data_IF_707383466084
#
_entry.id   IF_707383466084
#
_cell.length_a   1.000
_cell.length_b   1.000
_cell.length_c   1.000
_cell.angle_alpha   90.00
_cell.angle_beta   90.00
_cell.angle_gamma   90.00
#
_symmetry.space_group_name_H-M   'P 1'
#
loop_
_entity.id
_entity.type
_entity.pdbx_description
1 polymer ?
#
# COMPACT_ATOMS: atom_id res chain seq x y z
N UNK A 1 27.65 -15.60 -5.62
CA UNK A 1 26.16 -17.06 -5.13
C UNK A 1 25.87 -16.20 -4.19
N UNK A 2 24.45 -16.41 -4.47
CA UNK A 2 23.74 -14.84 -4.08
C UNK A 2 22.75 -15.72 -3.10
N UNK A 3 22.86 -15.42 -1.25
CA UNK A 3 22.57 -15.32 -0.42
C UNK A 3 20.57 -14.63 -0.97
N UNK A 4 19.89 -15.60 -1.36
CA UNK A 4 18.64 -15.04 -2.33
C UNK A 4 17.85 -15.48 -0.68
N UNK A 5 18.12 -14.57 0.55
CA UNK A 5 17.37 -14.72 1.90
C UNK A 5 16.09 -13.82 1.57
N UNK A 6 14.62 -14.51 1.10
CA UNK A 6 13.57 -13.86 0.75
C UNK A 6 13.19 -13.91 2.66
N UNK A 7 13.60 -12.48 2.66
CA UNK A 7 13.57 -12.10 4.58
C UNK A 7 11.85 -12.39 4.51
N UNK A 8 11.12 -13.12 5.02
CA UNK A 8 9.57 -13.07 4.99
C UNK A 8 10.06 -12.60 6.59
N UNK A 9 8.76 -11.68 6.52
CA UNK A 9 8.08 -10.99 7.69
C UNK A 9 6.84 -11.66 8.07
N UNK A 10 6.94 -12.27 9.00
CA UNK A 10 6.26 -13.49 9.84
C UNK A 10 6.01 -12.33 11.06
N UNK A 11 4.89 -13.87 11.60
CA UNK A 11 4.29 -13.65 12.97
C UNK A 11 5.18 -13.52 13.83
N UNK A 12 6.40 -14.54 14.02
CA UNK A 12 7.64 -14.17 14.91
C UNK A 12 8.00 -13.18 15.23
N UNK A 13 8.64 -12.34 13.57
CA UNK A 13 9.21 -11.19 13.65
C UNK A 13 8.20 -10.07 13.99
N UNK A 14 7.27 -9.85 13.96
CA UNK A 14 6.21 -9.01 14.64
C UNK A 14 6.57 -8.93 16.39
N UNK A 15 6.65 -9.93 16.88
CA UNK A 15 6.63 -10.14 18.05
C UNK A 15 7.65 -10.01 18.69
N UNK A 16 9.15 -10.08 18.32
CA UNK A 16 10.22 -9.71 18.31
C UNK A 16 10.32 -8.26 18.12
N UNK A 17 9.45 -7.74 16.99
CA UNK A 17 9.39 -6.03 16.86
C UNK A 17 8.99 -5.01 17.95
N UNK A 18 7.69 -6.08 18.07
CA UNK A 18 6.67 -4.93 18.94
C UNK A 18 6.20 -5.54 20.40
N UNK A 19 6.65 -6.58 20.65
CA UNK A 19 6.53 -7.21 22.22
C UNK A 19 7.43 -7.78 22.84
N UNK A 20 8.52 -8.17 22.06
CA UNK A 20 9.32 -8.60 22.86
C UNK A 20 10.44 -7.60 23.41
N UNK A 21 10.96 -7.12 24.93
CA UNK A 21 11.90 -6.56 25.05
C UNK A 21 13.31 -6.56 24.79
N UNK A 22 13.91 -5.79 24.37
CA UNK A 22 15.61 -6.13 23.93
C UNK A 22 16.59 -6.89 24.06
N UNK A 23 16.43 -6.94 25.43
CA UNK A 23 17.00 -7.90 26.56
C UNK A 23 16.28 -9.49 26.27
N UNK A 24 15.31 -9.64 25.56
CA UNK A 24 14.88 -10.78 25.58
C UNK A 24 14.37 -11.15 23.47
N UNK A 25 15.63 -10.36 22.80
CA UNK A 25 15.87 -10.71 21.85
C UNK A 25 14.68 -9.84 20.81
N UNK A 26 14.03 -9.09 21.35
CA UNK A 26 13.18 -7.63 20.49
C UNK A 26 14.12 -6.92 19.80
N UNK A 27 13.69 -6.07 18.62
CA UNK A 27 14.92 -5.08 17.59
C UNK A 27 13.64 -4.50 17.13
N UNK A 28 13.77 -3.20 17.76
CA UNK A 28 12.64 -1.68 17.71
C UNK A 28 13.22 -1.63 15.70
N UNK A 29 14.32 -1.89 15.16
CA UNK A 29 15.02 -1.61 14.25
C UNK A 29 14.74 -2.94 12.93
N UNK A 30 14.03 -3.76 13.47
CA UNK A 30 13.72 -4.73 12.70
C UNK A 30 12.70 -4.73 11.10
N UNK A 31 11.45 -3.96 11.94
CA UNK A 31 10.40 -3.87 10.74
C UNK A 31 11.25 -2.45 9.60
N UNK A 32 12.03 -1.40 10.28
CA UNK A 32 12.78 -0.23 9.54
C UNK A 32 13.73 -1.52 8.64
N UNK A 33 14.47 -2.17 9.10
CA UNK A 33 15.22 -2.98 8.27
C UNK A 33 14.31 -3.52 7.17
N UNK A 34 13.88 -4.44 7.32
CA UNK A 34 12.72 -5.34 6.30
C UNK A 34 12.55 -4.15 5.31
N UNK A 35 11.43 -3.52 6.20
CA UNK A 35 10.80 -1.88 4.85
C UNK A 35 12.38 -1.58 4.32
N UNK A 36 13.08 -1.52 4.19
CA UNK A 36 14.57 -1.50 3.76
C UNK A 36 14.44 -2.42 2.35
N UNK A 37 15.18 -3.56 2.89
CA UNK A 37 15.63 -4.56 2.33
C UNK A 37 14.30 -4.93 1.00
N UNK A 38 12.95 -4.73 1.49
CA UNK A 38 11.94 -5.06 0.32
C UNK A 38 12.26 -3.86 -0.63
N UNK A 39 12.34 -2.95 -0.43
CA UNK A 39 12.58 -1.65 -1.15
C UNK A 39 13.60 -2.18 -2.26
N UNK A 40 15.01 -2.20 -1.72
CA UNK A 40 15.96 -2.47 -2.56
C UNK A 40 16.38 -3.93 -3.27
N UNK A 41 15.43 -4.96 -3.00
CA UNK A 41 14.96 -6.01 -3.95
C UNK A 41 13.94 -5.89 -4.87
N UNK A 42 13.14 -4.89 -4.86
CA UNK A 42 12.12 -4.44 -5.56
C UNK A 42 12.43 -3.21 -6.61
N UNK A 43 13.44 -2.65 -6.73
CA UNK A 43 14.06 -1.55 -6.86
C UNK A 43 14.09 -1.13 -8.39
N UNK A 44 14.23 -2.53 -9.14
CA UNK A 44 14.27 -3.10 -10.85
C UNK A 44 12.37 -2.36 -11.16
N UNK A 45 11.64 -3.38 -10.18
CA UNK A 45 10.23 -3.30 -10.44
C UNK A 45 9.76 -2.01 -10.13
N UNK A 46 9.86 -1.12 -9.01
CA UNK A 46 9.82 0.12 -8.43
C UNK A 46 9.91 1.63 -9.94
N UNK A 47 11.15 1.33 -10.39
CA UNK A 47 11.84 2.19 -10.96
C UNK A 47 10.80 2.42 -12.51
N UNK A 48 10.46 0.98 -12.59
CA UNK A 48 9.93 0.68 -14.71
C UNK A 48 8.39 1.29 -13.85
N UNK A 49 7.72 0.63 -13.29
CA UNK A 49 6.58 1.11 -13.06
C UNK A 49 6.32 2.79 -12.70
N UNK A 50 7.29 3.49 -12.30
CA UNK A 50 7.23 4.58 -11.79
C UNK A 50 7.73 5.38 -13.22
N UNK A 51 8.38 4.89 -13.73
CA UNK A 51 8.77 5.50 -15.65
C UNK A 51 7.33 5.24 -16.58
N UNK A 52 6.79 3.94 -16.66
CA UNK A 52 5.73 3.45 -17.11
C UNK A 52 4.50 4.46 -16.97
N UNK A 53 3.95 4.86 -15.62
CA UNK A 53 2.79 5.78 -15.16
C UNK A 53 3.67 6.85 -14.90
N UNK A 54 4.43 7.24 -15.51
CA UNK A 54 4.53 9.32 -15.30
C UNK A 54 4.73 9.50 -13.89
N UNK A 55 4.66 8.83 -12.94
CA UNK A 55 5.13 9.19 -11.39
C UNK A 55 6.57 9.30 -10.69
N UNK A 56 6.77 10.43 -9.61
CA UNK A 56 7.89 10.43 -9.43
C UNK A 56 8.66 8.67 -8.44
N UNK A 57 9.72 8.31 -8.61
CA UNK A 57 10.25 6.63 -8.21
C UNK A 57 10.38 7.13 -6.77
N UNK A 58 10.70 8.25 -6.17
CA UNK A 58 10.51 9.02 -4.43
C UNK A 58 9.25 8.45 -4.01
N UNK A 59 8.06 8.97 -4.68
CA UNK A 59 6.46 8.85 -4.14
C UNK A 59 6.20 7.40 -4.51
N UNK A 60 6.19 6.22 -5.17
CA UNK A 60 6.40 5.26 -5.49
C UNK A 60 7.10 4.22 -4.35
N UNK A 61 8.40 4.75 -4.05
CA UNK A 61 9.22 3.61 -3.35
C UNK A 61 8.60 4.23 -1.90
N UNK A 62 8.07 5.46 -1.76
CA UNK A 62 7.90 5.77 -0.11
C UNK A 62 6.86 5.68 0.36
N UNK A 63 5.37 4.75 -1.20
CA UNK A 63 4.53 3.97 -0.60
C UNK A 63 4.31 3.21 -0.30
N UNK A 64 5.39 2.26 -1.07
CA UNK A 64 5.55 1.03 -0.89
C UNK A 64 6.42 0.71 0.88
N UNK A 65 7.47 1.85 1.25
CA UNK A 65 8.25 1.26 2.22
C UNK A 65 7.00 1.63 3.26
N UNK A 66 6.56 2.61 2.99
CA UNK A 66 5.05 2.72 4.29
C UNK A 66 4.47 2.04 4.35
N UNK A 67 4.03 1.21 3.89
CA UNK A 67 3.04 0.34 3.49
C UNK A 67 3.12 -1.30 3.89
N UNK A 68 4.95 -1.29 3.37
CA UNK A 68 5.04 -2.66 3.59
C UNK A 68 5.82 -3.15 5.00
N UNK A 69 5.07 -4.72 5.41
CA UNK A 69 5.50 -4.55 6.67
C UNK A 69 4.52 -3.97 7.99
N UNK A 70 3.61 -3.49 7.60
CA UNK A 70 2.21 -3.17 8.25
C UNK A 70 1.89 -3.80 9.27
N UNK A 71 0.48 -4.03 9.45
CA UNK A 71 0.06 -4.69 10.62
C UNK A 71 0.36 -6.17 10.57
N UNK A 72 0.67 -7.06 11.23
CA UNK A 72 1.21 -8.44 11.18
C UNK A 72 0.42 -9.48 10.39
N UNK A 73 -0.59 -9.05 9.81
CA UNK A 73 -1.71 -9.34 9.76
C UNK A 73 -1.97 -9.88 8.34
N UNK A 74 -1.33 -11.36 8.12
CA UNK A 74 -1.88 -12.39 7.05
C UNK A 74 -3.39 -12.35 7.67
N UNK A 75 -4.02 -11.73 8.44
CA UNK A 75 -5.69 -11.59 8.32
C UNK A 75 -6.08 -11.52 7.45
N UNK A 76 -5.58 -10.43 6.43
CA UNK A 76 -6.58 -9.73 5.28
C UNK A 76 -6.97 -10.81 4.34
N UNK A 77 -5.95 -12.02 3.85
CA UNK A 77 -6.78 -12.93 3.19
C UNK A 77 -7.49 -13.69 3.77
N UNK A 78 -8.08 -14.05 5.26
CA UNK A 78 -9.02 -14.51 6.10
C UNK A 78 -9.89 -13.66 6.12
N UNK A 79 -9.96 -11.92 6.04
CA UNK A 79 -10.52 -11.49 6.80
C UNK A 79 -11.44 -10.64 5.19
N UNK A 80 -11.17 -10.69 4.20
CA UNK A 80 -12.12 -10.70 2.89
C UNK A 80 -13.30 -11.91 2.97
N UNK A 81 -13.05 -13.19 3.18
CA UNK A 81 -13.84 -14.13 3.21
C UNK A 81 -14.75 -13.77 4.97
N UNK A 82 -14.31 -13.56 5.69
CA UNK A 82 -14.84 -13.38 7.35
C UNK A 82 -16.14 -11.86 6.78
N UNK A 83 -15.85 -10.93 6.26
CA UNK A 83 -16.18 -9.59 5.96
C UNK A 83 -17.54 -9.87 4.70
N UNK A 84 -16.88 -10.40 3.64
CA UNK A 84 -18.13 -10.99 2.88
C UNK A 84 -18.58 -12.34 3.20
N UNK A 85 -18.69 -12.74 4.26
CA UNK A 85 -19.53 -13.05 4.80
C UNK A 85 -20.63 -12.90 5.62
N UNK A 86 -19.80 -11.82 6.55
CA UNK A 86 -20.54 -10.58 7.42
C UNK A 86 -21.34 -9.77 6.69
N UNK A 87 -21.11 -9.38 5.29
CA UNK A 87 -22.09 -8.86 4.81
C UNK A 87 -22.81 -9.15 3.43
N UNK A 88 -23.09 -11.02 3.75
CA UNK A 88 -23.95 -11.80 2.78
C UNK A 88 -25.65 -11.39 3.42
N UNK A 89 -25.58 -10.92 4.58
CA UNK A 89 -27.02 -10.98 5.00
C UNK A 89 -27.79 -9.92 4.45
N UNK A 90 -29.19 -9.99 4.75
CA UNK A 90 -30.32 -8.88 4.09
C UNK A 90 -29.73 -7.32 4.54
N UNK A 91 -30.20 -6.40 3.54
CA UNK A 91 -29.14 -5.26 3.52
C UNK A 91 -29.76 -4.24 4.76
N UNK A 92 -31.10 -4.88 5.49
CA UNK A 92 -31.87 -4.83 6.37
C UNK A 92 -31.29 -4.79 7.71
N UNK A 93 -29.94 -5.37 7.62
CA UNK A 93 -29.08 -6.22 9.03
C UNK A 93 -27.92 -5.25 8.78
N UNK A 94 -27.36 -5.02 7.88
CA UNK A 94 -25.76 -4.06 7.82
C UNK A 94 -25.77 -3.06 8.96
N UNK A 95 -26.93 -2.50 9.50
CA UNK A 95 -27.00 -1.72 10.84
C UNK A 95 -25.98 -2.66 11.89
N UNK A 96 -26.21 -4.22 11.46
CA UNK A 96 -25.66 -5.09 13.11
C UNK A 96 -24.27 -5.34 12.09
N UNK A 97 -24.29 -5.06 11.33
CA UNK A 97 -22.99 -5.88 10.89
C UNK A 97 -21.73 -5.14 11.67
N UNK A 98 -20.75 -6.13 12.46
CA UNK A 98 -19.80 -5.25 12.63
C UNK A 98 -18.25 -5.48 12.07
N UNK A 99 -18.21 -5.86 11.19
CA UNK A 99 -16.90 -5.93 10.18
C UNK A 99 -16.80 -5.02 9.07
N UNK A 100 -16.06 -4.27 9.01
CA UNK A 100 -15.51 -3.34 7.56
C UNK A 100 -16.29 -3.90 6.27
N UNK A 101 -16.77 -2.94 5.63
CA UNK A 101 -16.92 -3.44 4.08
C UNK A 101 -16.03 -4.66 3.11
N UNK A 102 -15.80 -5.36 2.44
CA UNK A 102 -14.99 -6.13 2.32
C UNK A 102 -14.21 -5.14 1.36
N UNK A 103 -14.71 -4.12 0.70
CA UNK A 103 -13.73 -4.18 -0.52
C UNK A 103 -12.59 -2.63 -0.09
N UNK A 104 -12.45 -2.96 1.47
CA UNK A 104 -12.11 -1.57 2.24
C UNK A 104 -10.79 -2.88 2.72
N UNK A 105 -10.83 -4.59 2.50
CA UNK A 105 -9.69 -5.05 2.53
C UNK A 105 -8.26 -4.89 1.76
N UNK A 106 -7.40 -4.58 2.80
CA UNK A 106 -6.35 -4.43 1.94
C UNK A 106 -5.52 -5.55 1.53
N UNK A 107 -4.80 -5.53 0.13
CA UNK A 107 -3.94 -6.86 0.37
C UNK A 107 -2.78 -7.22 -0.41
N UNK A 108 -1.44 -7.90 -0.63
CA UNK A 108 -0.51 -8.16 -0.89
C UNK A 108 0.53 -7.27 -0.08
N UNK A 109 1.23 -7.61 0.05
CA UNK A 109 2.89 -6.83 0.56
C UNK A 109 2.47 -5.07 0.85
N UNK A 110 2.30 -4.71 -0.33
CA UNK A 110 2.28 -2.92 -0.39
C UNK A 110 0.52 -2.74 -0.01
N UNK A 111 -0.29 -3.56 0.68
CA UNK A 111 -1.22 -3.38 1.28
C UNK A 111 -2.53 -2.39 0.52
N UNK A 112 -2.34 -2.66 -0.61
CA UNK A 112 -3.33 -1.72 -1.94
C UNK A 112 -4.82 -2.15 -1.27
N UNK A 113 -5.95 -1.41 -0.89
CA UNK A 113 -7.10 -1.58 -0.86
C UNK A 113 -7.84 -1.94 -2.00
N UNK A 114 -8.29 -3.18 -2.52
CA UNK A 114 -9.51 -4.19 -3.66
C UNK A 114 -9.85 -3.05 -4.00
N UNK A 115 -10.58 -1.95 -3.21
CA UNK A 115 -11.37 -1.24 -4.66
C UNK A 115 -10.25 -0.06 -5.07
N UNK A 116 -9.36 0.21 -4.78
CA UNK A 116 -7.83 1.21 -4.91
C UNK A 116 -7.15 0.60 -6.09
N UNK A 117 -6.96 -1.03 -6.05
CA UNK A 117 -6.46 -1.82 -7.24
C UNK A 117 -7.96 -2.22 -8.32
N UNK A 118 -8.98 -2.11 -7.92
CA UNK A 118 -10.09 -2.33 -8.77
C UNK A 118 -10.47 -1.02 -9.93
N UNK A 119 -10.28 0.28 -9.22
CA UNK A 119 -10.35 2.09 -9.80
C UNK A 119 -8.74 1.48 -10.49
N UNK A 120 -8.23 1.24 -10.29
CA UNK A 120 -6.83 1.31 -10.98
C UNK A 120 -7.29 0.25 -12.44
N UNK A 121 -7.66 -0.58 -12.31
CA UNK A 121 -8.01 -1.75 -13.35
C UNK A 121 -8.38 -1.07 -14.18
N UNK A 122 -9.80 0.40 -13.69
CA UNK A 122 -10.90 0.95 -14.59
C UNK A 122 -11.94 0.14 -13.99
N UNK A 123 -12.28 -0.65 -13.07
CA UNK A 123 -13.03 -1.55 -12.77
C UNK A 123 -14.31 -1.09 -11.81
N UNK A 124 -15.23 -1.37 -11.39
CA UNK A 124 -16.21 -1.23 -10.29
C UNK A 124 -16.47 -2.27 -9.27
N UNK A 125 -15.54 -2.41 -8.32
CA UNK A 125 -15.14 -3.52 -7.31
C UNK A 125 -16.68 -4.09 -6.64
N UNK A 126 -17.80 -2.79 -6.96
CA UNK A 126 -19.11 -3.33 -6.60
C UNK A 126 -19.78 -4.10 -7.34
N UNK A 127 -19.69 -3.90 -9.15
CA UNK A 127 -19.82 -4.46 -9.71
C UNK A 127 -19.23 -5.91 -9.92
N UNK A 128 -18.27 -5.60 -9.51
CA UNK A 128 -17.21 -7.23 -10.03
C UNK A 128 -18.23 -8.45 -9.10
N UNK A 129 -18.16 -9.86 -9.59
CA UNK A 129 -18.66 -10.66 -9.18
C UNK A 129 -17.70 -11.68 -8.32
N UNK A 130 -18.17 -13.10 -7.59
CA UNK A 130 -16.99 -13.14 -6.48
C UNK A 130 -16.02 -13.99 -7.46
N UNK A 131 -16.09 -14.36 -8.61
CA UNK A 131 -14.77 -15.14 -9.05
C UNK A 131 -13.46 -13.92 -9.61
N UNK A 132 -14.44 -12.22 -10.48
CA UNK A 132 -13.32 -11.47 -10.67
C UNK A 132 -12.64 -11.20 -9.31
N UNK A 133 -13.30 -11.33 -8.69
CA UNK A 133 -13.19 -10.46 -7.10
C UNK A 133 -11.76 -11.52 -6.22
N UNK A 134 -12.27 -13.05 -6.37
CA UNK A 134 -10.88 -13.53 -6.23
C UNK A 134 -9.47 -13.66 -7.21
N UNK A 135 -10.26 -13.47 -8.56
CA UNK A 135 -8.89 -13.32 -9.52
C UNK A 135 -8.45 -11.73 -9.21
N UNK A 136 -8.90 -10.79 -8.74
CA UNK A 136 -8.07 -9.70 -8.37
C UNK A 136 -7.32 -9.75 -7.16
N UNK A 137 -7.62 -10.58 -5.84
CA UNK A 137 -6.92 -10.72 -4.84
C UNK A 137 -5.55 -11.71 -5.28
N UNK A 138 -5.85 -12.78 -6.37
CA UNK A 138 -4.57 -13.41 -6.67
C UNK A 138 -3.77 -12.65 -7.87
N UNK A 139 -4.24 -11.95 -8.35
CA UNK A 139 -3.32 -10.82 -9.27
C UNK A 139 -2.50 -10.32 -7.86
N UNK A 140 -2.66 -9.54 -6.68
CA UNK A 140 -2.80 -8.85 -6.03
C UNK A 140 -1.60 -9.46 -5.01
N UNK A 141 -1.29 -10.41 -4.91
CA UNK A 141 -0.54 -11.63 -4.30
C UNK A 141 0.67 -11.40 -4.91
N UNK A 142 1.13 -11.30 -6.00
CA UNK A 142 2.47 -10.81 -6.84
C UNK A 142 2.98 -9.56 -6.32
N UNK A 143 4.07 -9.81 -5.92
CA UNK A 143 4.96 -8.53 -5.85
C UNK A 143 4.71 -7.11 -6.92
N UNK A 144 5.17 -7.86 -7.75
CA UNK A 144 5.23 -6.48 -8.93
C UNK A 144 4.01 -6.27 -10.02
N UNK A 145 3.12 -7.15 -9.63
CA UNK A 145 1.67 -6.91 -9.58
C UNK A 145 1.22 -5.82 -8.94
N UNK A 146 1.21 -6.06 -7.90
CA UNK A 146 1.14 -4.89 -6.75
C UNK A 146 1.44 -3.95 -6.99
N UNK A 147 3.10 -3.49 -6.83
CA UNK A 147 3.26 -2.40 -7.14
C UNK A 147 2.96 -2.01 -8.36
N UNK A 148 2.60 -2.26 -10.05
CA UNK A 148 2.02 -2.09 -11.17
C UNK A 148 0.84 -0.79 -10.55
N UNK A 149 0.21 -1.79 -9.99
CA UNK A 149 -1.23 -1.17 -9.27
C UNK A 149 -1.25 0.16 -8.16
N UNK A 150 0.00 0.04 -7.66
CA UNK A 150 0.06 1.51 -7.01
C UNK A 150 0.22 2.54 -7.85
N UNK A 151 1.53 2.36 -8.90
CA UNK A 151 1.83 3.19 -9.12
C UNK A 151 0.84 4.07 -10.47
N UNK A 152 -0.17 2.23 -11.06
CA UNK A 152 -1.41 3.39 -12.13
C UNK A 152 -2.51 4.01 -11.07
N UNK A 153 -2.80 3.89 -9.91
CA UNK A 153 -3.50 4.35 -8.62
C UNK A 153 -2.64 6.05 -8.45
N UNK A 154 -1.08 6.07 -7.86
CA UNK A 154 -0.59 7.21 -7.86
C UNK A 154 -1.13 8.14 -9.65
N UNK A 155 -0.39 7.97 -10.36
CA UNK A 155 -0.91 8.55 -11.99
C UNK A 155 -2.25 8.79 -11.83
N UNK A 156 -3.41 7.91 -11.68
CA UNK A 156 -4.50 8.60 -11.14
C UNK A 156 -4.75 9.65 -10.61
N UNK A 157 -4.23 9.24 -9.24
CA UNK A 157 -4.44 10.92 -8.35
C UNK A 157 -3.81 12.23 -8.72
N UNK A 158 -2.14 11.82 -9.32
CA UNK A 158 -1.78 13.25 -10.15
C UNK A 158 -2.75 13.90 -10.91
N UNK A 159 -3.85 13.21 -11.96
CA UNK A 159 -4.76 13.84 -12.65
C UNK A 159 -6.29 14.10 -12.10
N UNK A 160 -5.95 14.35 -10.36
CA UNK A 160 -7.48 14.76 -9.91
C UNK A 160 -7.55 16.13 -10.57
N UNK A 161 -6.53 16.89 -9.60
CA UNK A 161 -6.75 18.36 -9.32
C UNK A 161 -6.15 19.38 -10.52
N UNK A 162 -5.26 18.88 -11.70
CA UNK A 162 -5.78 19.66 -12.79
C UNK A 162 -4.77 20.80 -12.95
N UNK A 163 -3.54 20.91 -11.70
CA UNK A 163 -2.89 21.74 -11.33
C UNK A 163 -1.30 21.26 -11.47
N UNK A 164 -0.75 21.86 -12.33
CA UNK A 164 0.75 22.22 -12.61
C UNK A 164 1.38 22.19 -11.28
N UNK A 165 2.20 21.29 -10.31
CA UNK A 165 2.72 21.91 -9.24
C UNK A 165 4.72 21.07 -9.49
N UNK A 166 5.28 22.12 -8.70
CA UNK A 166 6.78 21.93 -8.79
C UNK A 166 6.65 20.46 -7.72
N UNK A 167 7.86 19.83 -8.41
CA UNK A 167 8.31 18.00 -8.04
C UNK A 167 7.81 17.86 -6.51
N UNK A 168 8.28 18.57 -5.49
CA UNK A 168 8.30 18.13 -4.67
C UNK A 168 6.47 18.42 -3.84
N UNK A 169 6.13 19.38 -4.38
CA UNK A 169 4.95 19.86 -3.98
C UNK A 169 3.90 19.04 -4.60
N UNK A 170 3.85 18.22 -5.66
CA UNK A 170 3.50 17.41 -6.78
C UNK A 170 3.23 16.31 -5.81
N UNK A 171 4.52 15.44 -5.37
CA UNK A 171 4.86 14.44 -4.68
C UNK A 171 4.03 14.69 -3.05
N UNK A 172 4.08 15.46 -2.55
CA UNK A 172 3.32 15.85 -1.23
C UNK A 172 2.23 15.78 -1.48
N UNK A 173 1.42 16.21 -2.55
CA UNK A 173 0.17 16.16 -2.52
C UNK A 173 -0.39 15.49 -2.96
N UNK A 174 0.09 14.20 -3.74
CA UNK A 174 -0.26 13.18 -4.08
C UNK A 174 0.21 12.08 -3.31
N UNK A 175 0.94 12.07 -2.18
CA UNK A 175 1.20 11.27 -1.37
C UNK A 175 0.04 11.18 -0.16
N UNK A 176 -0.26 12.91 -0.02
CA UNK A 176 -1.54 13.06 0.76
C UNK A 176 -3.11 12.54 0.65
N UNK A 177 -3.18 12.84 -0.85
CA UNK A 177 -4.53 12.01 -1.79
C UNK A 177 -4.31 10.46 -1.75
N UNK A 178 -3.08 9.67 -1.72
CA UNK A 178 -3.29 8.15 -1.87
C UNK A 178 -3.71 7.58 0.05
N UNK A 179 -3.09 8.37 0.95
CA UNK A 179 -3.52 8.48 2.49
C UNK A 179 -4.84 8.62 3.02
N UNK A 180 -5.79 9.81 1.75
CA UNK A 180 -6.80 10.56 2.65
C UNK A 180 -7.73 10.06 1.41
N UNK A 181 -7.80 9.59 0.28
CA UNK A 181 -8.51 9.69 -0.51
C UNK A 181 -8.72 10.54 -1.68
N UNK A 182 -8.93 10.10 -2.95
CA UNK A 182 -9.25 11.22 -4.06
C UNK A 182 -10.85 11.68 -3.99
N UNK A 183 -11.55 11.54 -3.27
CA UNK A 183 -13.22 12.72 -3.20
C UNK A 183 -12.54 13.52 -2.21
N UNK A 184 -11.89 14.11 -1.81
CA UNK A 184 -11.16 15.14 -1.29
C UNK A 184 -10.68 16.17 -2.38
N UNK A 185 -11.49 17.38 -1.89
CA UNK A 185 -10.88 18.79 -2.53
C UNK A 185 -9.07 18.92 -2.35
N UNK A 186 -9.01 19.47 -3.14
CA UNK A 186 -7.31 20.03 -3.05
C UNK A 186 -7.09 21.15 -1.73
N UNK A 187 -8.50 22.04 -1.08
CA UNK A 187 -8.07 23.03 -0.24
C UNK A 187 -8.16 21.50 1.17
N UNK A 188 -9.23 20.75 0.77
CA UNK A 188 -9.35 19.51 2.20
C UNK A 188 -7.34 19.21 2.79
N UNK A 189 -7.25 18.47 1.43
CA UNK A 189 -6.27 17.57 1.13
C UNK A 189 -4.84 18.63 1.97
N UNK A 190 -4.73 19.89 1.77
CA UNK A 190 -3.63 20.69 2.05
C UNK A 190 -4.09 20.82 3.76
N UNK A 191 -5.34 20.21 4.54
CA UNK A 191 -5.29 21.10 5.87
C UNK A 191 -4.40 19.84 6.57
N UNK A 192 -4.20 18.51 5.59
CA UNK A 192 -2.62 17.38 6.64
C UNK A 192 -2.00 16.65 5.45
N UNK A 193 -1.27 16.98 5.32
CA UNK A 193 -0.03 16.65 4.16
C UNK A 193 0.89 15.34 4.57
N UNK A 194 0.90 15.50 5.78
CA UNK A 194 1.49 14.45 6.76
C UNK A 194 2.38 13.25 6.14
N UNK A 195 1.26 12.36 5.03
CA UNK A 195 1.70 11.34 4.97
C UNK A 195 3.07 11.51 3.63
N UNK A 196 2.69 12.82 2.67
CA UNK A 196 3.63 13.03 1.71
C UNK A 196 4.75 13.60 2.17
N UNK A 197 4.72 14.39 3.45
CA UNK A 197 5.97 15.33 3.87
C UNK A 197 6.49 14.26 4.82
N UNK A 198 6.43 12.75 4.86
CA UNK A 198 6.62 11.82 5.48
C UNK A 198 7.73 11.23 4.60
N UNK A 199 6.88 11.30 3.08
CA UNK A 199 8.25 10.60 2.32
C UNK A 199 9.13 11.67 1.71
N UNK A 200 8.60 12.79 1.66
CA UNK A 200 9.90 13.94 1.50
C UNK A 200 11.11 14.21 2.29
N UNK A 201 10.52 13.92 3.59
CA UNK A 201 11.51 13.53 4.52
C UNK A 201 12.47 12.71 4.91
N UNK A 202 12.17 11.41 3.83
CA UNK A 202 12.17 10.22 3.93
C UNK A 202 13.45 9.82 2.15
N UNK A 203 13.38 11.18 1.58
CA UNK A 203 13.93 11.47 0.04
C UNK A 203 15.26 10.82 -0.11
N UNK A 204 16.40 11.06 1.03
CA UNK A 204 17.86 10.52 0.56
C UNK A 204 17.74 9.24 0.68
N UNK A 205 17.33 8.84 2.13
CA UNK A 205 17.23 7.21 2.03
C UNK A 205 16.60 6.59 0.73
N UNK A 206 15.16 6.81 0.36
CA UNK A 206 14.55 6.31 -0.29
C UNK A 206 15.96 6.22 -1.90
N UNK A 207 16.34 7.43 -2.05
CA UNK A 207 17.32 7.60 -3.59
C UNK A 207 18.77 6.50 -3.06
N UNK A 208 19.11 6.20 -1.68
CA UNK A 208 20.21 5.62 -1.61
C UNK A 208 19.65 4.08 -1.55
N UNK A 209 18.41 3.64 -1.34
CA UNK A 209 17.80 2.32 -1.04
C UNK A 209 17.88 1.94 -3.05
N UNK A 210 17.12 2.61 -3.60
CA UNK A 210 16.61 2.55 -5.25
C UNK A 210 18.10 2.91 -5.94
N UNK A 211 19.85 3.05 -5.01
CA UNK A 211 21.18 2.87 -5.77
C UNK A 211 21.68 1.23 -5.89
N UNK A 212 20.86 0.98 -4.64
CA UNK A 212 21.44 -0.54 -4.55
C UNK A 212 21.18 -1.57 -5.32
#
# INVERSE_FOLDING_TARGET
MPLENKWTWGGIDVVKWRYLPEFAGGDKNLLRNYKNAWVINHSSSIKEQAKKYGISVILLAGVCWIEVGGDPDWIDSIAYPIRSFDHMADPLLEPFTITKKPELTSMGDVSIQLRRAAEAANLDFAKLNSEQKNQLIECLSDEDVNIAFVAKHLSQLKEVDEVCFLADEELRIIGARYNRGPHLSLEQIKLNTSYGEFILKKKSDLKALLQQ
#
